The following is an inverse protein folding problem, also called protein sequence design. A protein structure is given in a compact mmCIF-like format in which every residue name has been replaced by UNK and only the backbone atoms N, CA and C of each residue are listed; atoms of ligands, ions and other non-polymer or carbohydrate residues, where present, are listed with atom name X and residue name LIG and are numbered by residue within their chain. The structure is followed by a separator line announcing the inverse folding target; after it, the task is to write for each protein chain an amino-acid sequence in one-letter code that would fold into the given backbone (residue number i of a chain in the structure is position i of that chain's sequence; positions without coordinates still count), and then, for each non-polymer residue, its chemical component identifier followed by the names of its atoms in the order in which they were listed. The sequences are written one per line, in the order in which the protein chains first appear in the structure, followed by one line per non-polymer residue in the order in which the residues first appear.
data_IF_296497907695
#
_entry.id   IF_296497907695
#
_cell.length_a   1.000
_cell.length_b   1.000
_cell.length_c   1.000
_cell.angle_alpha   90.00
_cell.angle_beta   90.00
_cell.angle_gamma   90.00
#
_symmetry.space_group_name_H-M   'P 1'
#
loop_
_entity.id
_entity.type
_entity.pdbx_description
1 polymer ?
#
# COMPACT_ATOMS: atom_id res chain seq x y z
N UNK A 1 -15.18 -18.86 43.18
CA UNK A 1 -14.47 -18.11 42.05
C UNK A 1 -13.14 -17.91 42.21
N UNK A 2 -12.34 -18.27 40.75
CA UNK A 2 -10.87 -18.08 40.95
C UNK A 2 -10.56 -18.03 39.68
N UNK A 3 -10.05 -17.23 39.00
CA UNK A 3 -9.93 -16.47 37.60
C UNK A 3 -8.62 -16.66 37.47
N UNK A 4 -8.27 -18.07 37.27
CA UNK A 4 -6.40 -17.58 37.35
C UNK A 4 -6.02 -16.72 36.02
N UNK A 5 -5.21 -15.53 36.20
CA UNK A 5 -4.49 -14.78 35.42
C UNK A 5 -3.81 -15.03 35.00
N UNK A 6 -3.39 -16.00 34.20
CA UNK A 6 -1.71 -16.17 34.00
C UNK A 6 -0.96 -15.44 32.82
N UNK A 7 0.10 -14.64 32.73
CA UNK A 7 1.03 -13.89 31.89
C UNK A 7 1.06 -14.16 30.68
N UNK A 8 0.54 -13.98 29.46
CA UNK A 8 0.87 -14.32 28.77
C UNK A 8 2.30 -14.10 27.98
N UNK A 9 2.54 -15.03 27.32
CA UNK A 9 4.13 -15.16 27.09
C UNK A 9 4.91 -13.76 26.33
N UNK A 10 5.87 -12.99 26.23
CA UNK A 10 5.83 -12.71 25.01
C UNK A 10 6.12 -12.97 23.76
N UNK A 11 5.26 -12.03 22.80
CA UNK A 11 5.61 -12.43 20.88
C UNK A 11 7.03 -12.20 20.84
N UNK A 12 7.38 -13.77 20.11
CA UNK A 12 8.56 -13.93 19.16
C UNK A 12 8.57 -12.84 18.34
N UNK A 13 9.61 -11.68 18.15
CA UNK A 13 10.04 -10.79 17.29
C UNK A 13 10.70 -11.51 16.14
N UNK A 14 10.55 -11.19 14.90
CA UNK A 14 11.06 -11.63 13.91
C UNK A 14 11.58 -10.41 13.04
N UNK A 15 12.48 -10.31 12.72
CA UNK A 15 13.21 -9.36 12.04
C UNK A 15 12.73 -8.96 10.50
N UNK A 16 12.98 -8.25 9.59
CA UNK A 16 12.68 -8.08 8.66
C UNK A 16 12.73 -9.21 7.22
N UNK A 17 14.19 -9.50 7.60
CA UNK A 17 14.69 -10.40 6.58
C UNK A 17 14.39 -11.89 6.80
N UNK A 18 14.49 -12.28 7.81
CA UNK A 18 13.85 -13.46 8.06
C UNK A 18 12.14 -13.64 7.61
N UNK A 19 11.44 -12.25 7.73
CA UNK A 19 10.36 -13.05 6.74
C UNK A 19 9.91 -12.78 5.53
N UNK A 20 10.84 -11.86 5.41
CA UNK A 20 11.10 -11.93 3.73
C UNK A 20 11.73 -13.20 3.01
N UNK A 21 12.23 -14.40 3.92
CA UNK A 21 13.26 -15.39 3.29
C UNK A 21 11.60 -16.78 3.46
N UNK A 22 10.85 -16.11 4.28
CA UNK A 22 10.10 -17.22 4.58
C UNK A 22 8.80 -17.04 3.60
N UNK A 23 8.39 -15.76 2.96
CA UNK A 23 7.64 -15.39 2.21
C UNK A 23 8.20 -15.89 0.54
N UNK A 24 9.46 -15.85 0.46
CA UNK A 24 10.25 -16.29 -0.59
C UNK A 24 10.22 -17.28 -1.16
N UNK A 25 10.07 -18.25 0.45
CA UNK A 25 9.82 -19.73 -0.12
C UNK A 25 8.62 -20.35 -0.16
N UNK A 26 7.65 -19.24 -0.10
CA UNK A 26 6.24 -19.59 -0.35
C UNK A 26 6.16 -19.10 -1.59
N UNK A 27 6.30 -18.34 -2.10
CA UNK A 27 6.41 -17.90 -3.29
C UNK A 27 6.60 -18.91 -4.54
N UNK A 28 8.06 -19.40 -3.93
CA UNK A 28 8.44 -20.77 -4.52
C UNK A 28 7.63 -21.86 -4.61
N UNK A 29 6.79 -21.76 -4.42
CA UNK A 29 5.43 -22.86 -3.90
C UNK A 29 5.76 -24.23 -3.22
N UNK A 30 6.52 -23.91 -2.13
CA UNK A 30 6.30 -24.87 -0.69
C UNK A 30 5.45 -24.28 0.05
N UNK A 31 5.02 -26.03 0.42
CA UNK A 31 3.90 -25.46 1.08
C UNK A 31 3.72 -25.06 2.28
N UNK A 32 2.82 -24.27 3.47
CA UNK A 32 3.15 -23.70 4.49
C UNK A 32 3.55 -24.13 5.81
N UNK A 33 2.97 -25.76 5.97
CA UNK A 33 3.69 -26.84 6.65
C UNK A 33 5.22 -27.29 6.38
N UNK A 34 5.39 -26.76 4.83
CA UNK A 34 7.36 -27.38 4.37
C UNK A 34 7.69 -26.18 5.62
N UNK A 35 7.34 -24.77 5.14
CA UNK A 35 7.90 -23.77 5.41
C UNK A 35 8.52 -23.66 7.20
N UNK A 36 6.76 -23.92 7.24
CA UNK A 36 7.04 -24.10 9.36
C UNK A 36 8.11 -24.46 9.52
N UNK A 37 8.19 -26.03 9.24
CA UNK A 37 8.51 -26.68 9.84
C UNK A 37 10.33 -26.45 9.27
N UNK A 38 10.78 -26.26 8.68
CA UNK A 38 11.96 -25.71 8.02
C UNK A 38 12.38 -24.69 8.76
N UNK A 39 11.92 -23.59 8.78
CA UNK A 39 12.32 -22.34 10.13
C UNK A 39 11.83 -22.50 11.39
N UNK A 40 11.22 -23.20 11.83
CA UNK A 40 10.75 -23.66 13.29
C UNK A 40 10.10 -22.56 13.71
N UNK A 41 8.75 -22.29 12.67
CA UNK A 41 7.70 -21.19 12.92
C UNK A 41 6.50 -22.32 13.09
N UNK A 42 5.36 -21.65 13.62
CA UNK A 42 4.10 -22.01 13.68
C UNK A 42 3.25 -21.49 12.19
N UNK A 43 2.82 -22.63 11.44
CA UNK A 43 1.97 -22.58 10.47
C UNK A 43 1.05 -21.05 10.54
N UNK A 44 0.26 -21.02 11.83
CA UNK A 44 -0.63 -19.86 11.59
C UNK A 44 0.43 -18.39 11.44
N UNK A 45 1.52 -18.19 12.09
CA UNK A 45 2.19 -17.04 12.08
C UNK A 45 2.78 -16.97 10.44
N UNK A 46 2.76 -17.80 9.60
CA UNK A 46 2.98 -17.91 8.42
C UNK A 46 1.84 -17.57 7.57
N UNK A 47 0.67 -17.71 7.88
CA UNK A 47 -0.55 -17.62 6.91
C UNK A 47 -1.15 -15.85 7.82
N UNK A 48 -0.38 -15.24 8.77
CA UNK A 48 -0.53 -14.13 9.00
C UNK A 48 0.61 -13.38 8.49
N UNK A 49 1.85 -13.68 8.07
CA UNK A 49 2.64 -13.03 7.22
C UNK A 49 2.13 -13.07 5.95
N UNK A 50 1.49 -14.17 5.00
CA UNK A 50 1.00 -14.12 3.94
C UNK A 50 0.10 -12.95 3.56
N UNK A 51 -0.78 -13.17 4.38
CA UNK A 51 -1.96 -12.09 4.66
C UNK A 51 -1.66 -11.04 4.21
N UNK A 52 -0.89 -10.21 5.37
CA UNK A 52 -0.14 -8.87 5.83
C UNK A 52 0.86 -8.48 4.47
N UNK A 53 1.20 -9.49 3.88
CA UNK A 53 2.18 -9.06 2.86
C UNK A 53 1.04 -8.87 1.61
N UNK A 54 0.77 -9.57 1.21
CA UNK A 54 -0.88 -9.31 0.16
C UNK A 54 -1.57 -8.29 0.55
N UNK A 55 -1.66 -8.17 1.61
CA UNK A 55 -2.80 -6.51 2.01
C UNK A 55 -1.80 -5.52 1.63
N UNK A 56 -0.74 -5.43 2.29
CA UNK A 56 0.82 -4.42 1.63
C UNK A 56 0.42 -4.59 -0.02
N UNK A 57 1.01 -5.69 -0.90
CA UNK A 57 1.15 -5.52 -2.09
C UNK A 57 -0.63 -4.28 -2.92
N UNK A 58 -2.13 -5.16 -2.40
CA UNK A 58 -3.30 -4.24 -3.17
C UNK A 58 -3.15 -2.73 -2.61
N UNK A 59 -2.30 -2.26 -1.21
CA UNK A 59 -2.16 -0.91 -1.32
C UNK A 59 -1.35 0.00 -1.67
N UNK A 60 -0.37 -0.66 -2.34
CA UNK A 60 0.73 -0.23 -2.81
C UNK A 60 0.28 0.14 -4.35
N UNK A 61 -0.39 -1.06 -5.15
CA UNK A 61 -0.94 -0.50 -6.02
C UNK A 61 -1.84 0.27 -6.31
N UNK A 62 -2.95 -0.02 -5.12
CA UNK A 62 -3.99 1.48 -4.56
C UNK A 62 -3.52 2.73 -5.16
N UNK A 63 -2.42 2.94 -4.16
CA UNK A 63 -1.41 4.19 -4.08
C UNK A 63 -0.59 4.43 -5.44
N UNK A 64 -0.67 3.92 -6.42
CA UNK A 64 0.17 4.30 -7.61
C UNK A 64 -0.92 4.65 -8.38
N UNK A 65 -1.75 4.08 -8.49
CA UNK A 65 -3.20 4.25 -9.50
C UNK A 65 -3.84 6.13 -8.72
N UNK A 66 -3.61 5.71 -7.33
CA UNK A 66 -4.17 7.11 -6.80
C UNK A 66 -3.11 8.60 -7.33
N UNK A 67 -1.97 8.54 -7.11
CA UNK A 67 -0.82 9.02 -7.53
C UNK A 67 -0.90 9.26 -9.02
N UNK A 68 -1.34 8.33 -10.36
CA UNK A 68 -1.14 8.73 -11.14
C UNK A 68 -2.52 9.73 -11.71
N UNK A 69 -3.49 9.24 -10.91
CA UNK A 69 -4.84 9.98 -11.28
C UNK A 69 -4.71 11.42 -10.79
N UNK A 70 -4.16 11.41 -9.54
CA UNK A 70 -3.81 12.81 -9.11
C UNK A 70 -2.95 13.81 -10.05
N UNK A 71 -1.62 13.02 -10.89
CA UNK A 71 -1.13 13.81 -11.54
C UNK A 71 -2.28 14.64 -13.12
N UNK A 72 -2.91 13.53 -13.08
CA UNK A 72 -4.03 13.67 -14.43
C UNK A 72 -4.61 14.91 -14.03
N UNK A 73 -5.23 15.00 -13.28
CA UNK A 73 -5.92 15.80 -12.33
C UNK A 73 -5.59 16.97 -12.14
N UNK A 74 -4.22 17.31 -12.06
CA UNK A 74 -3.73 18.87 -11.68
C UNK A 74 -3.24 18.99 -13.21
N UNK A 75 -3.10 18.15 -14.14
CA UNK A 75 -2.55 18.80 -15.40
C UNK A 75 -3.85 19.43 -16.07
N UNK A 76 -5.18 18.71 -16.11
CA UNK A 76 -6.16 19.03 -16.21
C UNK A 76 -6.83 20.28 -15.93
N UNK A 77 -7.00 20.67 -14.55
CA UNK A 77 -7.08 21.58 -13.67
C UNK A 77 -5.98 23.32 -14.46
N UNK A 78 -4.55 22.67 -14.54
CA UNK A 78 -3.81 23.50 -14.97
C UNK A 78 -4.07 24.27 -16.08
N UNK A 79 -4.67 23.31 -17.14
CA UNK A 79 -5.04 23.46 -18.68
C UNK A 79 -6.64 24.06 -18.71
N UNK A 80 -7.27 23.73 -18.09
CA UNK A 80 -9.01 24.65 -17.74
C UNK A 80 -8.21 25.93 -17.18
N UNK A 81 -7.45 26.23 -15.84
CA UNK A 81 -7.10 27.72 -15.73
C UNK A 81 -6.35 28.49 -16.71
N UNK A 82 -5.63 27.65 -17.47
CA UNK A 82 -4.97 28.60 -18.69
C UNK A 82 -5.96 28.97 -19.84
N UNK A 83 -6.74 28.18 -20.35
CA UNK A 83 -7.98 28.33 -21.27
C UNK A 83 -8.90 29.62 -20.94
N UNK A 84 -9.28 29.29 -19.09
CA UNK A 84 -10.04 30.34 -18.39
C UNK A 84 -8.89 31.85 -18.53
N UNK A 85 -8.01 31.53 -18.48
CA UNK A 85 -7.15 32.95 -18.46
C UNK A 85 -7.05 33.72 -20.07
N UNK A 86 -6.59 32.75 -20.84
CA UNK A 86 -6.85 33.20 -22.39
C UNK A 86 -8.38 33.88 -22.62
N UNK A 87 -9.11 33.42 -22.14
CA UNK A 87 -10.54 34.15 -22.40
C UNK A 87 -10.59 35.40 -21.50
N UNK A 88 -10.56 35.43 -20.28
CA UNK A 88 -10.43 36.51 -19.83
C UNK A 88 -9.88 37.95 -19.92
N UNK A 89 -8.49 37.04 -21.27
CA UNK A 89 -7.46 38.52 -21.72
C UNK A 89 -8.22 39.14 -22.90
N UNK A 90 -9.33 37.73 -23.45
CA UNK A 90 -9.35 38.55 -24.46
C UNK A 90 -10.60 39.23 -24.51
N UNK A 91 -11.43 38.61 -23.33
CA UNK A 91 -12.78 39.65 -23.12
C UNK A 91 -12.53 41.39 -23.07
N UNK A 92 -11.43 41.38 -22.17
CA UNK A 92 -10.61 42.75 -21.61
C UNK A 92 -10.11 43.26 -22.81
N UNK A 93 -9.61 42.55 -23.88
CA UNK A 93 -9.17 43.44 -25.39
C UNK A 93 -10.89 43.89 -25.61
N UNK A 94 -11.62 43.08 -26.19
CA UNK A 94 -12.71 43.50 -26.42
C UNK A 94 -14.08 44.56 -26.22
N UNK A 95 -13.69 44.80 -24.76
CA UNK A 95 -14.29 45.58 -23.92
C UNK A 95 -13.57 46.61 -23.72
N UNK A 96 -12.37 47.26 -24.30
CA UNK A 96 -11.90 48.60 -24.13
C UNK A 96 -12.37 49.21 -25.19
N UNK A 97 -13.08 50.65 -24.78
CA UNK A 97 -13.53 51.52 -25.81
C UNK A 97 -12.43 52.17 -26.73
N UNK A 98 -12.42 52.12 -27.76
CA UNK A 98 -11.44 53.05 -28.45
C UNK A 98 -11.54 54.64 -28.55
#
# INVERSE_FOLDING_TARGET
MASSNKPTPPHRKFDKAFKAEALRMLDEGQSVAQVAKSLNVSDQLLHTWKHAHKKQLQKQVGNSELLAENERLKAQLKRAEMERDILKKNIAIFTQPS
#
